data_IF_292029373913
#
_entry.id   IF_292029373913
#
_cell.length_a   1.000
_cell.length_b   1.000
_cell.length_c   1.000
_cell.angle_alpha   90.00
_cell.angle_beta   90.00
_cell.angle_gamma   90.00
#
_symmetry.space_group_name_H-M   'P 1'
#
loop_
_entity.id
_entity.type
_entity.pdbx_description
1 polymer ?
#
# COMPACT_ATOMS: atom_id res chain seq x y z
N UNK A 1 2.69 7.13 -18.45
CA UNK A 1 3.23 5.67 -18.43
C UNK A 1 3.79 5.31 -20.00
N UNK A 2 3.99 3.69 -20.20
CA UNK A 2 4.23 3.36 -21.20
C UNK A 2 3.30 2.43 -22.39
N UNK A 3 2.36 2.38 -21.74
CA UNK A 3 1.17 1.67 -22.01
C UNK A 3 0.86 1.52 -23.55
N UNK A 4 0.45 2.49 -23.71
CA UNK A 4 0.18 2.72 -25.77
C UNK A 4 1.55 2.42 -26.27
N UNK A 5 3.09 2.41 -25.82
CA UNK A 5 4.07 2.23 -26.40
C UNK A 5 4.54 0.76 -26.66
N UNK A 6 3.87 0.23 -25.44
CA UNK A 6 4.28 -1.30 -25.23
C UNK A 6 3.26 -1.54 -26.21
N UNK A 7 2.17 -1.46 -26.30
CA UNK A 7 0.96 -2.04 -26.88
C UNK A 7 1.07 -2.00 -28.85
N UNK A 8 1.67 -1.26 -29.13
CA UNK A 8 2.76 -0.59 -30.95
C UNK A 8 4.03 -1.36 -30.93
N UNK A 9 4.65 -1.92 -29.58
CA UNK A 9 5.71 -2.88 -29.73
C UNK A 9 4.89 -4.07 -29.89
N UNK A 10 4.04 -4.93 -29.26
CA UNK A 10 3.39 -5.97 -29.31
C UNK A 10 2.84 -6.09 -30.85
N UNK A 11 2.29 -5.25 -31.22
CA UNK A 11 2.07 -5.12 -32.89
C UNK A 11 2.96 -5.29 -33.59
N UNK A 12 4.87 -4.61 -33.50
CA UNK A 12 5.61 -5.04 -34.29
C UNK A 12 6.51 -6.14 -33.58
N UNK A 13 6.31 -6.88 -32.74
CA UNK A 13 6.95 -8.26 -32.35
C UNK A 13 6.11 -9.12 -31.99
N UNK A 14 5.54 -9.80 -32.70
CA UNK A 14 4.38 -10.43 -32.35
C UNK A 14 5.04 -11.71 -31.40
N UNK A 15 6.11 -12.04 -31.87
CA UNK A 15 6.60 -13.01 -31.52
C UNK A 15 7.47 -12.75 -29.52
N UNK A 16 7.22 -11.48 -29.19
CA UNK A 16 7.32 -10.92 -27.85
C UNK A 16 6.38 -11.15 -27.42
N UNK A 17 6.34 -11.32 -26.21
CA UNK A 17 5.42 -11.40 -24.91
C UNK A 17 5.63 -10.32 -23.71
N UNK A 18 4.85 -8.96 -23.91
CA UNK A 18 4.74 -7.96 -23.28
C UNK A 18 3.67 -7.45 -22.32
N UNK A 19 4.13 -7.58 -21.02
CA UNK A 19 3.34 -7.38 -19.58
C UNK A 19 3.72 -6.07 -19.02
N UNK A 20 2.45 -5.07 -19.28
CA UNK A 20 2.29 -3.79 -18.65
C UNK A 20 2.07 -3.43 -17.19
N UNK A 21 3.10 -3.15 -16.15
CA UNK A 21 2.13 -2.52 -14.85
C UNK A 21 1.25 -1.21 -15.00
N UNK A 22 0.24 -1.79 -14.19
CA UNK A 22 -0.88 -0.24 -13.77
C UNK A 22 -1.19 0.15 -15.34
N UNK A 23 -1.65 -0.65 -16.39
CA UNK A 23 -2.28 0.23 -17.75
C UNK A 23 -3.74 -0.97 -17.34
N UNK A 24 -4.78 -1.12 -18.74
CA UNK A 24 -5.90 -1.18 -19.01
C UNK A 24 -6.03 -2.35 -20.01
N UNK A 25 -5.18 -1.76 -21.17
CA UNK A 25 -4.79 -2.24 -22.69
C UNK A 25 -4.65 -3.67 -22.11
N UNK A 26 -5.08 -4.51 -23.24
CA UNK A 26 -4.55 -5.76 -24.02
C UNK A 26 -4.84 -5.82 -25.59
N UNK A 27 -4.41 -6.88 -25.82
CA UNK A 27 -4.46 -7.67 -27.15
C UNK A 27 -5.05 -8.70 -27.41
N UNK A 28 -5.45 -9.78 -26.59
CA UNK A 28 -5.56 -11.22 -26.26
C UNK A 28 -4.78 -12.20 -26.66
N UNK A 29 -3.30 -11.45 -27.16
CA UNK A 29 -2.53 -12.25 -27.72
C UNK A 29 -0.98 -12.49 -27.05
N UNK A 30 -0.31 -11.42 -27.28
CA UNK A 30 0.96 -11.39 -26.76
C UNK A 30 1.42 -10.21 -25.91
N UNK A 31 0.26 -9.54 -25.36
CA UNK A 31 0.56 -7.83 -24.58
C UNK A 31 -0.99 -8.27 -23.55
N UNK A 32 -0.67 -7.87 -22.14
CA UNK A 32 -1.73 -7.43 -21.62
C UNK A 32 -0.57 -6.46 -20.39
N UNK A 33 -1.95 -5.77 -19.38
CA UNK A 33 -1.75 -5.28 -18.08
C UNK A 33 -1.94 -6.59 -16.97
N UNK A 34 -1.26 -5.68 -16.10
CA UNK A 34 -1.56 -6.08 -14.64
C UNK A 34 -1.63 -5.42 -13.71
N UNK A 35 -1.89 -5.38 -12.55
CA UNK A 35 -2.13 -4.55 -11.46
C UNK A 35 -2.76 -5.19 -10.50
N UNK A 36 -3.11 -4.71 -9.38
CA UNK A 36 -3.76 -5.40 -7.99
C UNK A 36 -4.70 -4.44 -6.92
N UNK A 37 -5.13 -5.13 -6.49
CA UNK A 37 -6.32 -4.16 -5.17
C UNK A 37 -5.58 -4.03 -3.68
N UNK A 38 -4.44 -2.77 -4.06
CA UNK A 38 -3.40 -2.38 -3.15
C UNK A 38 -4.55 -2.02 -2.24
N UNK A 39 -5.52 -1.45 -2.24
CA UNK A 39 -7.20 -0.83 -1.64
C UNK A 39 -7.07 -1.90 -0.09
N UNK A 40 -7.01 -3.36 -0.37
CA UNK A 40 -7.83 -4.56 0.35
C UNK A 40 -6.65 -3.96 1.48
N UNK A 41 -4.96 -4.26 1.46
CA UNK A 41 -4.57 -3.86 2.62
C UNK A 41 -4.44 -2.80 2.97
N UNK A 42 -4.68 -1.91 2.41
CA UNK A 42 -5.26 -0.46 2.79
C UNK A 42 -6.16 -0.28 3.89
N UNK A 43 -7.32 -0.75 3.89
CA UNK A 43 -8.02 -1.02 4.64
C UNK A 43 -7.52 -1.72 5.84
N UNK A 44 -7.00 -2.81 6.09
CA UNK A 44 -6.49 -3.12 6.75
C UNK A 44 -5.33 -2.36 7.87
N UNK A 45 -4.57 -1.93 7.02
CA UNK A 45 -3.74 -0.88 7.62
C UNK A 45 -4.66 0.59 8.07
N UNK A 46 -5.49 0.72 7.95
CA UNK A 46 -6.48 1.88 8.78
C UNK A 46 -7.03 1.18 9.52
N UNK A 47 -7.51 0.01 9.84
CA UNK A 47 -7.91 -0.44 11.34
C UNK A 47 -6.61 -0.59 12.25
N UNK A 48 -5.53 -0.81 11.56
CA UNK A 48 -3.87 -0.54 12.13
C UNK A 48 -3.88 0.51 13.12
N UNK A 49 -3.75 1.69 11.96
CA UNK A 49 -3.68 3.22 12.11
C UNK A 49 -5.40 3.54 13.64
N UNK A 50 -5.86 3.72 13.10
CA UNK A 50 -7.52 3.87 13.66
C UNK A 50 -6.82 3.16 15.43
N UNK A 51 -6.91 2.13 15.65
CA UNK A 51 -6.49 0.92 17.00
C UNK A 51 -4.98 1.91 17.77
N UNK A 52 -4.16 2.69 17.25
CA UNK A 52 -3.04 3.14 17.90
C UNK A 52 -2.95 4.53 17.90
N UNK A 53 -4.06 5.41 17.20
CA UNK A 53 -4.11 6.74 17.29
C UNK A 53 -4.26 6.93 18.44
N UNK A 54 -3.87 7.85 19.26
CA UNK A 54 -4.21 8.54 20.74
C UNK A 54 -4.47 10.21 20.62
N UNK A 55 -4.13 10.77 19.83
CA UNK A 55 -4.41 11.81 19.49
C UNK A 55 -6.16 11.93 18.76
N UNK A 56 -6.28 10.98 17.64
CA UNK A 56 -7.35 11.09 16.60
C UNK A 56 -7.38 11.45 15.16
N UNK A 57 -5.94 11.68 15.41
CA UNK A 57 -5.14 12.49 14.15
C UNK A 57 -4.61 11.83 13.13
N UNK A 58 -4.56 11.59 12.05
CA UNK A 58 -3.65 10.36 11.07
C UNK A 58 -3.26 11.45 10.34
N UNK A 59 -1.92 10.99 9.95
CA UNK A 59 -1.51 11.91 8.41
C UNK A 59 -1.59 10.89 7.46
N UNK A 60 -2.01 10.88 6.09
CA UNK A 60 -1.57 10.61 4.75
C UNK A 60 -0.84 11.12 4.15
N UNK A 61 0.69 10.68 3.35
CA UNK A 61 1.34 11.42 2.73
C UNK A 61 0.79 10.50 1.60
N UNK A 62 0.38 11.68 0.29
CA UNK A 62 -0.22 10.98 -0.75
C UNK A 62 0.72 11.73 -2.17
N UNK A 63 1.37 10.13 -3.10
CA UNK A 63 1.43 10.66 -3.80
C UNK A 63 1.05 11.32 -5.27
N UNK A 64 -0.16 11.44 -5.23
CA UNK A 64 -1.07 12.19 -6.28
C UNK A 64 -2.39 12.61 -5.82
N UNK A 65 -3.14 13.18 -6.28
CA UNK A 65 -4.77 13.78 -6.36
C UNK A 65 -5.48 12.91 -6.50
N UNK A 66 -6.78 13.48 -6.81
CA UNK A 66 -7.97 13.06 -7.32
C UNK A 66 -8.06 12.62 -8.63
N UNK A 67 -7.08 12.61 -9.91
CA UNK A 67 -6.84 12.14 -10.81
C UNK A 67 -6.31 10.79 -10.92
N UNK A 68 -5.76 10.40 -9.31
CA UNK A 68 -4.94 8.90 -9.44
C UNK A 68 -6.21 8.03 -8.64
N UNK A 69 -7.02 6.49 -9.42
CA UNK A 69 -7.27 6.16 -8.70
C UNK A 69 -6.63 5.27 -7.98
N UNK A 70 -5.73 4.71 -8.25
CA UNK A 70 -4.98 3.85 -7.19
C UNK A 70 -4.78 4.26 -5.86
N UNK A 71 -4.35 5.67 -6.11
CA UNK A 71 -4.01 6.62 -4.51
C UNK A 71 -5.29 6.91 -3.66
N UNK A 72 -6.19 7.50 -4.79
CA UNK A 72 -7.89 7.77 -4.32
C UNK A 72 -8.27 6.71 -3.68
N UNK A 73 -8.31 5.13 -4.16
CA UNK A 73 -8.95 4.19 -3.57
C UNK A 73 -7.79 3.92 -2.80
N UNK A 74 -6.78 3.85 -2.24
CA UNK A 74 -6.20 3.71 -0.98
C UNK A 74 -6.55 4.54 0.32
N UNK A 75 -6.44 5.52 0.25
CA UNK A 75 -7.27 6.86 0.97
C UNK A 75 -8.59 6.64 1.55
N UNK A 76 -9.71 6.11 0.53
CA UNK A 76 -10.59 5.83 0.94
C UNK A 76 -10.56 4.61 1.74
N UNK A 77 -10.02 3.68 1.49
CA UNK A 77 -10.04 2.40 2.36
C UNK A 77 -9.18 2.30 3.17
N UNK A 78 -8.31 3.17 3.90
CA UNK A 78 -7.68 3.47 4.24
C UNK A 78 -8.59 4.37 5.70
N UNK A 79 -9.28 4.88 5.55
CA UNK A 79 -10.48 5.97 5.91
C UNK A 79 -11.68 5.35 6.88
N UNK A 80 -11.93 4.70 5.20
CA UNK A 80 -13.23 2.78 6.15
C UNK A 80 -12.51 2.11 6.94
N UNK A 81 -11.61 2.00 6.93
CA UNK A 81 -10.39 0.91 7.82
C UNK A 81 -9.99 1.63 9.13
N UNK A 82 -9.51 3.12 9.08
CA UNK A 82 -9.98 3.91 10.59
C UNK A 82 -11.38 3.96 10.97
N UNK A 83 -12.58 4.19 10.04
CA UNK A 83 -13.68 4.45 10.58
C UNK A 83 -14.69 3.65 11.16
N UNK A 84 -14.09 2.25 10.59
CA UNK A 84 -14.75 1.00 11.27
C UNK A 84 -14.33 0.43 12.96
N UNK A 85 -13.15 1.29 13.49
CA UNK A 85 -12.35 0.99 14.54
C UNK A 85 -12.39 2.44 15.54
N UNK A 86 -12.53 3.46 15.11
CA UNK A 86 -12.21 4.50 15.61
C UNK A 86 -13.00 5.82 15.05
N UNK A 87 -14.33 5.89 14.88
CA UNK A 87 -15.30 6.77 14.01
C UNK A 87 -14.81 8.30 14.54
N UNK A 88 -13.71 8.48 15.24
CA UNK A 88 -13.82 9.85 15.67
C UNK A 88 -12.38 10.09 15.26
N UNK A 89 -11.98 9.55 14.83
CA UNK A 89 -10.21 9.90 14.05
C UNK A 89 -10.11 10.61 12.77
N UNK A 90 -9.56 11.59 12.52
CA UNK A 90 -9.67 12.55 11.22
C UNK A 90 -8.48 11.93 10.88
N UNK A 91 -8.53 12.03 9.32
CA UNK A 91 -7.27 11.92 8.56
C UNK A 91 -7.26 12.89 8.00
N UNK A 92 -6.00 13.59 7.46
CA UNK A 92 -5.40 14.46 7.29
C UNK A 92 -4.28 14.16 6.08
N UNK A 93 -4.84 14.38 4.98
CA UNK A 93 -3.73 14.24 3.84
C UNK A 93 -2.85 15.73 3.17
N UNK A 94 -1.80 14.77 2.94
CA UNK A 94 -1.12 16.12 1.96
C UNK A 94 -0.19 15.18 0.42
N UNK A 95 -0.78 15.55 -0.25
CA UNK A 95 -0.48 15.25 -1.89
C UNK A 95 1.06 16.47 -2.09
N UNK A 96 1.61 15.09 -2.39
CA UNK A 96 2.91 15.58 -3.24
C UNK A 96 3.20 15.86 -4.41
N UNK A 97 2.36 15.33 -5.49
CA UNK A 97 2.38 15.68 -6.93
C UNK A 97 3.73 14.34 -7.32
N UNK A 98 4.14 13.62 -6.63
CA UNK A 98 5.21 12.67 -7.30
C UNK A 98 5.32 11.61 -6.14
N UNK A 99 5.10 10.22 -7.06
CA UNK A 99 5.79 9.20 -6.23
C UNK A 99 6.81 9.15 -5.91
N UNK A 100 7.85 9.80 -6.35
CA UNK A 100 9.63 9.79 -5.61
C UNK A 100 10.03 11.26 -5.48
N UNK A 101 9.72 11.35 -4.47
CA UNK A 101 10.08 13.27 -4.31
C UNK A 101 10.52 13.42 -2.49
N UNK A 102 12.08 12.99 -2.03
CA UNK A 102 12.76 12.85 -0.39
C UNK A 102 11.84 14.21 -0.30
N UNK A 103 11.75 15.32 -0.83
CA UNK A 103 11.96 16.58 -0.10
C UNK A 103 10.83 16.84 0.10
N UNK A 104 9.85 16.82 -0.43
CA UNK A 104 8.61 17.12 -0.62
C UNK A 104 7.45 15.69 -0.10
N UNK A 105 7.96 14.75 0.53
CA UNK A 105 7.58 13.70 1.25
C UNK A 105 7.89 13.88 2.81
N UNK A 106 9.44 14.59 2.85
CA UNK A 106 9.53 15.15 4.04
C UNK A 106 8.82 16.22 4.89
N UNK A 107 8.71 17.45 3.45
CA UNK A 107 7.43 18.60 3.79
C UNK A 107 6.22 18.27 4.28
N UNK A 108 5.53 17.31 3.66
CA UNK A 108 4.36 16.59 4.02
C UNK A 108 4.13 15.90 5.40
N UNK A 109 5.40 15.30 5.79
CA UNK A 109 5.29 14.27 6.63
C UNK A 109 5.46 15.20 7.55
N UNK A 110 6.29 16.18 7.77
CA UNK A 110 6.49 17.64 8.77
C UNK A 110 5.38 18.38 9.53
N UNK A 111 4.47 18.59 7.97
CA UNK A 111 3.21 19.58 8.05
C UNK A 111 2.03 18.68 8.94
N UNK A 112 2.24 17.25 9.08
CA UNK A 112 1.30 16.42 9.11
C UNK A 112 1.73 16.61 10.57
N UNK A 113 3.04 16.19 11.16
CA UNK A 113 3.25 16.06 12.62
C UNK A 113 3.23 17.19 13.31
N UNK A 114 3.53 18.46 12.45
CA UNK A 114 3.28 19.53 13.56
C UNK A 114 1.39 19.97 13.60
N UNK A 115 0.58 19.17 12.63
CA UNK A 115 -1.20 19.05 13.07
C UNK A 115 -1.21 18.61 14.16
N UNK A 116 0.17 17.38 14.96
CA UNK A 116 -0.12 16.91 16.36
C UNK A 116 -0.77 15.24 15.29
N UNK A 117 -0.94 14.57 14.27
CA UNK A 117 -0.43 13.38 14.15
C UNK A 117 0.57 12.32 14.67
N UNK A 118 -0.55 11.93 15.13
CA UNK A 118 0.54 10.63 15.87
C UNK A 118 0.80 9.28 15.15
N UNK A 119 -0.22 8.92 14.23
CA UNK A 119 0.38 7.92 12.98
C UNK A 119 0.27 8.61 11.73
N UNK A 120 1.68 8.20 11.34
CA UNK A 120 1.80 9.05 9.61
C UNK A 120 2.03 7.37 8.78
N UNK A 121 0.97 7.56 7.44
CA UNK A 121 1.02 6.51 6.49
C UNK A 121 1.46 7.60 5.42
N UNK A 122 1.33 6.53 4.50
CA UNK A 122 2.04 7.54 3.00
C UNK A 122 1.52 6.16 1.58
N UNK A 123 1.37 6.61 0.91
CA UNK A 123 1.50 6.56 -0.61
C UNK A 123 2.67 7.21 -1.87
N UNK A 124 3.72 6.83 -1.13
CA UNK A 124 5.11 7.32 -2.05
C UNK A 124 5.81 6.22 -1.81
N UNK A 125 7.49 6.22 -2.49
CA UNK A 125 8.19 5.28 -2.51
C UNK A 125 9.69 5.43 -1.83
N UNK A 126 9.62 6.70 -1.05
CA UNK A 126 10.80 6.66 0.14
C UNK A 126 10.04 6.46 1.71
N UNK A 127 11.04 6.69 2.26
CA UNK A 127 10.96 5.28 3.93
C UNK A 127 11.07 7.12 4.49
N UNK A 128 11.22 8.64 3.92
CA UNK A 128 11.13 9.60 4.72
C UNK A 128 10.33 9.73 5.67
N UNK A 129 8.70 9.31 5.55
CA UNK A 129 7.93 9.64 6.45
C UNK A 129 8.08 8.91 7.83
N UNK A 130 8.32 7.91 7.64
CA UNK A 130 8.44 6.67 8.20
C UNK A 130 9.23 6.97 9.59
N UNK A 131 10.89 7.49 9.10
CA UNK A 131 12.19 8.11 9.73
C UNK A 131 11.98 9.33 10.48
N UNK A 132 10.88 10.56 10.11
CA UNK A 132 10.61 11.53 10.84
C UNK A 132 9.50 11.17 12.08
N UNK A 133 8.73 9.92 11.37
CA UNK A 133 7.23 9.53 12.55
C UNK A 133 8.47 9.00 13.68
N UNK A 134 9.70 8.24 13.64
CA UNK A 134 10.29 7.45 14.59
C UNK A 134 11.02 8.78 14.87
N UNK A 135 11.58 9.50 14.53
CA UNK A 135 12.32 10.85 15.28
C UNK A 135 10.95 11.67 16.19
N UNK A 136 9.92 11.66 16.14
CA UNK A 136 9.24 12.36 17.02
C UNK A 136 8.26 11.64 17.82
N UNK A 137 9.09 10.19 18.02
CA UNK A 137 8.36 8.82 18.52
C UNK A 137 6.51 9.06 18.65
N UNK A 138 6.30 8.81 17.56
CA UNK A 138 4.95 8.52 17.02
C UNK A 138 5.01 7.29 15.70
N UNK A 139 3.79 6.46 15.90
CA UNK A 139 3.85 5.52 14.74
C UNK A 139 3.78 5.69 12.89
N UNK A 140 4.14 4.96 12.72
CA UNK A 140 3.93 5.08 10.95
C UNK A 140 3.59 3.41 10.75
N UNK A 141 3.34 3.68 8.88
CA UNK A 141 2.66 2.77 8.24
C UNK A 141 3.41 2.95 6.98
N UNK A 142 4.20 1.92 6.17
CA UNK A 142 4.97 1.92 5.25
C UNK A 142 4.02 1.79 4.10
N UNK A 143 4.51 1.47 3.00
CA UNK A 143 4.37 1.21 1.55
C UNK A 143 5.14 0.97 0.60
N UNK A 144 4.71 0.02 -0.11
CA UNK A 144 5.56 -0.53 -1.39
C UNK A 144 6.56 -1.84 -0.88
N UNK A 145 7.29 -1.78 -0.26
CA UNK A 145 8.02 -2.88 0.51
C UNK A 145 7.89 -2.59 1.95
N UNK A 146 8.81 -3.77 2.71
CA UNK A 146 8.60 -3.55 4.59
C UNK A 146 9.36 -2.35 4.85
N UNK A 147 8.95 -1.41 5.62
CA UNK A 147 9.73 -0.27 6.17
C UNK A 147 10.17 -0.29 7.80
N UNK A 148 9.85 -1.40 8.25
CA UNK A 148 9.71 -1.53 9.62
C UNK A 148 11.50 -1.75 9.62
N UNK A 149 12.50 -2.09 8.71
CA UNK A 149 13.51 -2.42 9.07
C UNK A 149 14.23 -0.75 9.06
N UNK A 150 13.87 0.23 8.14
CA UNK A 150 13.79 1.69 8.54
C UNK A 150 13.79 2.20 9.45
N UNK A 151 12.39 2.12 9.94
CA UNK A 151 11.93 2.81 10.83
C UNK A 151 11.58 1.85 12.24
N UNK A 152 12.15 1.30 12.97
CA UNK A 152 11.83 -0.07 13.87
C UNK A 152 10.93 0.08 15.01
N UNK A 153 11.07 1.38 15.58
CA UNK A 153 10.79 1.85 16.79
C UNK A 153 9.06 2.35 16.66
N UNK A 154 8.91 3.26 14.64
CA UNK A 154 7.77 3.95 14.39
C UNK A 154 7.09 2.98 13.47
N UNK A 155 7.25 2.03 12.57
CA UNK A 155 6.56 1.00 11.80
C UNK A 155 5.43 0.17 12.23
N UNK A 156 4.29 0.59 12.27
CA UNK A 156 3.60 -0.66 12.97
C UNK A 156 3.16 -1.32 11.82
N UNK A 157 3.46 -1.55 10.59
CA UNK A 157 3.15 -2.56 9.14
C UNK A 157 3.49 -2.10 8.05
N UNK A 158 3.72 -2.43 7.22
CA UNK A 158 3.67 -1.82 5.48
C UNK A 158 2.57 -2.82 4.60
N UNK A 159 1.93 -2.14 3.75
CA UNK A 159 1.19 -2.30 2.50
C UNK A 159 2.31 -2.39 1.68
N UNK A 160 1.91 -3.81 1.33
CA UNK A 160 3.22 -4.47 0.14
C UNK A 160 2.67 -4.90 -0.99
N UNK A 161 3.66 -4.91 -2.01
CA UNK A 161 3.40 -5.91 -3.28
C UNK A 161 3.93 -6.86 -3.23
N UNK A 162 3.74 -7.77 -3.73
CA UNK A 162 4.35 -9.24 -3.87
C UNK A 162 4.34 -9.48 -5.75
N UNK A 163 4.79 -8.84 -5.92
CA UNK A 163 4.94 -9.09 -7.60
C UNK A 163 5.77 -10.45 -8.01
N UNK A 164 6.05 -10.78 -7.37
CA UNK A 164 6.98 -12.16 -7.55
C UNK A 164 5.23 -13.17 -7.88
N UNK A 165 4.48 -13.05 -7.70
CA UNK A 165 3.42 -14.03 -7.67
C UNK A 165 2.75 -13.70 -8.71
N UNK A 166 2.30 -12.79 -9.56
CA UNK A 166 2.18 -12.39 -10.65
C UNK A 166 3.18 -12.83 -11.70
N UNK A 167 4.60 -12.69 -11.14
CA UNK A 167 5.73 -12.50 -12.39
C UNK A 167 6.21 -13.90 -12.72
N UNK A 168 5.87 -15.31 -11.89
CA UNK A 168 6.39 -16.71 -11.73
C UNK A 168 5.34 -17.29 -12.75
N UNK A 169 3.98 -16.92 -12.44
CA UNK A 169 2.77 -17.01 -12.92
C UNK A 169 2.78 -16.85 -14.61
N UNK A 170 2.86 -15.57 -14.84
CA UNK A 170 3.56 -15.54 -16.13
C UNK A 170 4.11 -15.90 -17.34
N UNK A 171 5.27 -15.88 -16.87
CA UNK A 171 6.44 -16.53 -17.18
C UNK A 171 6.33 -17.82 -17.24
N UNK A 172 5.56 -18.71 -16.41
CA UNK A 172 5.42 -19.98 -16.44
C UNK A 172 4.16 -20.01 -17.56
N UNK A 173 3.38 -19.64 -18.16
CA UNK A 173 2.48 -19.52 -18.69
C UNK A 173 2.91 -19.25 -20.06
N UNK A 174 3.83 -18.48 -20.17
CA UNK A 174 4.44 -18.38 -21.47
C UNK A 174 5.19 -19.81 -22.15
N UNK A 175 5.95 -20.51 -20.78
CA UNK A 175 6.94 -21.71 -20.98
C UNK A 175 5.10 -22.43 -21.30
N UNK A 176 4.67 -22.62 -20.47
CA UNK A 176 3.35 -23.88 -20.93
C UNK A 176 2.72 -23.32 -22.33
N UNK A 177 2.81 -22.24 -22.81
CA UNK A 177 1.98 -22.34 -24.04
C UNK A 177 0.43 -21.77 -23.51
N UNK A 178 0.05 -21.58 -22.43
CA UNK A 178 -0.99 -21.24 -21.72
C UNK A 178 -1.20 -19.55 -21.72
N UNK A 179 -0.36 -18.71 -22.23
CA UNK A 179 -0.61 -17.51 -22.25
C UNK A 179 -1.73 -17.01 -23.08
N UNK A 180 -2.90 -15.97 -22.62
CA UNK A 180 -3.51 -15.71 -23.49
C UNK A 180 -4.00 -14.03 -23.47
N UNK A 181 -2.50 -12.79 -23.01
CA UNK A 181 -3.05 -11.48 -23.06
C UNK A 181 -3.92 -10.96 -22.43
N UNK A 182 -4.47 -11.65 -21.78
CA UNK A 182 -5.79 -11.65 -20.45
C UNK A 182 -4.91 -9.99 -19.44
N UNK A 183 -5.57 -9.27 -18.97
CA UNK A 183 -5.57 -8.56 -18.65
C UNK A 183 -5.28 -9.09 -16.55
N UNK A 184 -4.63 -8.82 -15.79
CA UNK A 184 -4.61 -9.46 -14.73
C UNK A 184 -4.66 -8.66 -13.53
N UNK A 185 -5.87 -8.62 -12.65
CA UNK A 185 -5.99 -7.87 -11.43
C UNK A 185 -6.28 -8.56 -10.29
N UNK A 186 -4.73 -8.60 -9.47
CA UNK A 186 -5.12 -9.60 -8.19
C UNK A 186 -5.31 -8.94 -6.85
N UNK A 187 -5.32 -9.65 -6.04
CA UNK A 187 -5.32 -9.61 -4.85
C UNK A 187 -5.08 -9.74 -3.63
N UNK A 188 -5.38 -9.79 -2.30
CA UNK A 188 -4.60 -10.37 -1.45
C UNK A 188 -5.23 -12.11 -1.54
N UNK A 189 -5.92 -12.57 -2.02
CA UNK A 189 -6.10 -14.21 -2.42
C UNK A 189 -5.34 -14.32 -3.15
N UNK A 190 -5.04 -13.19 -4.05
CA UNK A 190 -3.92 -14.44 -4.85
C UNK A 190 -2.62 -14.03 -4.45
N UNK A 191 -2.46 -13.67 -3.64
CA UNK A 191 -0.86 -12.68 -2.69
C UNK A 191 -0.10 -12.30 -3.37
N UNK A 192 -1.06 -11.13 -4.23
CA UNK A 192 0.13 -10.46 -5.27
C UNK A 192 0.25 -8.88 -4.06
N UNK A 193 -0.95 -8.86 -3.11
CA UNK A 193 -0.82 -7.69 -2.32
C UNK A 193 -0.94 -7.98 -0.89
N UNK A 194 -0.59 -7.55 0.21
CA UNK A 194 -0.25 -7.74 1.60
C UNK A 194 -0.07 -6.47 2.49
N UNK A 195 -0.26 -6.77 3.79
CA UNK A 195 0.32 -6.11 5.05
C UNK A 195 1.82 -7.16 6.11
N UNK A 196 2.43 -6.42 6.20
CA UNK A 196 3.76 -7.19 6.90
C UNK A 196 2.99 -7.42 7.85
N UNK A 197 3.66 -8.37 9.48
CA UNK A 197 3.63 -8.81 10.17
C UNK A 197 3.83 -7.41 10.92
N UNK A 198 2.48 -7.38 12.75
CA UNK A 198 2.22 -6.30 12.91
C UNK A 198 3.54 -5.82 13.98
N UNK A 199 3.98 -4.49 13.77
CA UNK A 199 4.60 -4.48 15.13
C UNK A 199 3.75 -4.01 16.30
N UNK A 200 3.77 -4.51 17.52
CA UNK A 200 3.59 -3.79 18.71
C UNK A 200 2.01 -3.93 18.87
N UNK A 201 0.99 -4.11 17.81
CA UNK A 201 -0.54 -4.06 18.34
C UNK A 201 -1.10 -5.53 18.51
N UNK A 202 -0.01 -7.10 18.34
CA UNK A 202 -0.73 -8.11 18.91
C UNK A 202 -1.20 -8.48 20.47
N UNK A 203 -0.39 -7.70 21.26
CA UNK A 203 -0.19 -8.11 22.74
C UNK A 203 -1.34 -8.11 23.37
N UNK A 204 -2.33 -7.43 23.02
CA UNK A 204 -3.09 -6.49 24.03
C UNK A 204 -4.89 -6.60 23.28
N UNK A 205 -4.73 -6.86 22.29
CA UNK A 205 -6.02 -6.71 21.60
C UNK A 205 -7.43 -8.19 21.61
N UNK A 206 -6.64 -9.25 22.44
CA UNK A 206 -7.42 -10.68 22.72
C UNK A 206 -6.68 -11.01 23.95
N UNK A 207 -7.69 -10.71 25.07
CA UNK A 207 -7.72 -11.28 26.15
C UNK A 207 -7.46 -12.42 26.27
N UNK A 208 -6.57 -13.48 26.22
CA UNK A 208 -6.68 -14.96 26.12
C UNK A 208 -8.10 -15.79 26.65
N UNK A 209 -8.21 -16.59 26.29
CA UNK A 209 -9.66 -17.34 27.33
C UNK A 209 -8.27 -17.87 28.78
N UNK A 210 -7.84 -17.64 28.33
CA UNK A 210 -6.56 -17.89 29.79
C UNK A 210 -6.96 -16.61 31.26
N UNK A 211 -6.98 -15.50 29.86
CA UNK A 211 -7.35 -14.36 30.90
C UNK A 211 -8.56 -14.09 31.52
N UNK A 212 -9.45 -14.69 31.10
CA UNK A 212 -10.65 -14.97 31.58
C UNK A 212 -11.14 -15.66 32.78
N UNK A 213 -10.42 -16.77 33.14
CA UNK A 213 -10.08 -18.11 33.99
C UNK A 213 -9.19 -17.88 35.40
N UNK A 214 -8.83 -16.22 35.25
CA UNK A 214 -7.79 -15.63 36.52
C UNK A 214 -8.63 -15.01 37.24
N UNK A 215 -10.01 -14.76 36.64
CA UNK A 215 -10.95 -13.35 37.54
C UNK A 215 -12.02 -13.95 37.77
N UNK A 216 -11.94 -15.21 38.15
CA UNK A 216 -13.20 -15.75 38.68
C UNK A 216 -12.44 -16.62 40.41
#
# INVERSE_FOLDING_TARGET
>A
GYMETTAQMAEEYPDVYFSHGTGYMSNGKNFNNYFGRIYQPRYLSGIVAGMNTKTNKIGYVAAMGSENSEVTGGIDAFALGVYSVNPSAQIYVKVTNSWYDPEAEKAAASTLLDMNCDVITQHCDTTYPQLLAQQKNVYSIGYNSDMSKDAPDACLCSVIWNWSAYYTAAVQSVIDGTWDGSNYYGGMNENLVGITQLAYCLLYTSPSPRDYAASR
#
